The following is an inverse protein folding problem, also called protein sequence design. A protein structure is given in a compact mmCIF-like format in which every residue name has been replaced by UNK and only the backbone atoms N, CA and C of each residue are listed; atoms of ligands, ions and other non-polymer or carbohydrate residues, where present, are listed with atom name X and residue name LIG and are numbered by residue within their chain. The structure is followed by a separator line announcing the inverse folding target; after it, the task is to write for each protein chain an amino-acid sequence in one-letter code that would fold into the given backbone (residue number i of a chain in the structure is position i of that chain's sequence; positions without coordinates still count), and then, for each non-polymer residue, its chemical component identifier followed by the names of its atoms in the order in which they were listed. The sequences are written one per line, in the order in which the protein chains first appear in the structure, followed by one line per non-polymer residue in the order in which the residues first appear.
data_IF_392970999912
#
_entry.id   IF_392970999912
#
_cell.length_a   1.000
_cell.length_b   1.000
_cell.length_c   1.000
_cell.angle_alpha   90.00
_cell.angle_beta   90.00
_cell.angle_gamma   90.00
#
_symmetry.space_group_name_H-M   'P 1'
#
loop_
_entity.id
_entity.type
_entity.pdbx_description
1 polymer ?
#
# COMPACT_ATOMS: atom_id res chain seq x y z
N UNK A 1 -6.82 13.01 1.43
CA UNK A 1 -6.15 13.54 0.23
C UNK A 1 -7.52 13.76 -1.07
N UNK A 2 -7.02 14.79 -1.83
CA UNK A 2 -7.86 15.91 -2.90
C UNK A 2 -8.02 14.13 -3.81
N UNK A 3 -9.64 13.88 -4.62
CA UNK A 3 -9.43 12.86 -5.43
C UNK A 3 -8.69 12.98 -6.62
N UNK A 4 -8.17 11.86 -7.48
CA UNK A 4 -7.22 12.56 -8.81
C UNK A 4 -8.63 13.41 -10.41
N UNK A 5 -9.76 13.54 -9.70
CA UNK A 5 -10.21 14.38 -10.97
C UNK A 5 -10.34 15.64 -10.56
N UNK A 6 -10.05 16.10 -8.87
CA UNK A 6 -10.14 17.63 -8.35
C UNK A 6 -9.08 17.87 -9.07
N UNK A 7 -8.07 17.25 -8.76
CA UNK A 7 -6.52 18.03 -8.76
C UNK A 7 -6.12 17.46 -10.57
N UNK A 8 -6.53 17.27 -10.99
CA UNK A 8 -7.21 17.18 -12.71
C UNK A 8 -7.88 18.72 -13.20
N UNK A 9 -8.93 18.73 -12.48
CA UNK A 9 -9.77 19.57 -12.72
C UNK A 9 -8.69 20.81 -12.56
N UNK A 10 -8.14 21.18 -10.80
CA UNK A 10 -7.31 22.32 -10.76
C UNK A 10 -6.23 22.43 -11.64
N UNK A 11 -5.68 21.97 -12.37
CA UNK A 11 -4.64 21.98 -13.29
C UNK A 11 -4.89 22.60 -14.50
N UNK A 12 -6.16 21.88 -14.73
CA UNK A 12 -7.00 22.50 -16.44
C UNK A 12 -7.24 23.32 -15.88
N UNK A 13 -7.43 24.30 -14.54
CA UNK A 13 -8.47 25.58 -14.21
C UNK A 13 -6.94 26.81 -14.64
N UNK A 14 -5.58 26.12 -14.02
CA UNK A 14 -4.49 26.49 -14.30
C UNK A 14 -3.60 26.83 -15.76
N UNK A 15 -3.69 25.54 -16.27
CA UNK A 15 -3.37 25.44 -17.63
C UNK A 15 -4.40 26.28 -19.02
N UNK A 16 -5.57 25.83 -18.88
CA UNK A 16 -5.81 25.49 -20.18
C UNK A 16 -6.72 27.27 -20.06
N UNK A 17 -7.27 27.67 -18.70
CA UNK A 17 -8.08 28.73 -18.23
C UNK A 17 -7.05 30.07 -17.88
N UNK A 18 -6.10 29.47 -17.59
CA UNK A 18 -5.03 30.73 -16.86
C UNK A 18 -5.49 31.56 -15.87
N UNK A 19 -6.19 30.61 -14.91
CA UNK A 19 -6.91 31.32 -13.76
C UNK A 19 -5.90 31.08 -12.72
N UNK A 20 -6.08 32.66 -11.83
CA UNK A 20 -4.88 33.05 -10.89
C UNK A 20 -5.88 32.33 -9.97
N UNK A 21 -4.48 31.09 -8.61
CA UNK A 21 -4.72 30.76 -7.80
C UNK A 21 -6.22 31.12 -6.83
N UNK A 22 -6.58 32.36 -6.86
CA UNK A 22 -7.10 32.90 -5.75
C UNK A 22 -8.39 32.72 -6.56
N UNK A 23 -8.75 32.88 -7.70
CA UNK A 23 -10.31 32.71 -8.46
C UNK A 23 -10.13 31.16 -9.00
N UNK A 24 -9.27 30.00 -8.54
CA UNK A 24 -9.17 28.77 -8.79
C UNK A 24 -10.21 28.46 -7.13
N UNK A 25 -9.26 28.90 -5.95
CA UNK A 25 -9.84 28.40 -4.94
C UNK A 25 -11.25 28.83 -4.35
N UNK A 26 -12.19 29.99 -5.07
CA UNK A 26 -12.91 30.78 -4.65
C UNK A 26 -14.16 29.75 -5.53
N UNK A 27 -13.96 29.13 -6.78
CA UNK A 27 -14.40 27.83 -7.86
C UNK A 27 -14.57 26.84 -7.46
N UNK A 28 -13.61 26.62 -6.62
CA UNK A 28 -13.65 24.73 -6.28
C UNK A 28 -13.51 24.76 -4.39
N UNK A 29 -14.00 25.80 -4.24
CA UNK A 29 -13.89 25.64 -2.53
C UNK A 29 -12.88 25.41 -1.88
N UNK A 30 -11.34 24.71 -2.81
CA UNK A 30 -10.04 24.11 -2.39
C UNK A 30 -9.10 24.94 -1.55
N UNK A 31 -8.47 24.70 -0.79
CA UNK A 31 -7.76 25.52 -0.05
C UNK A 31 -6.53 26.35 -0.56
N UNK A 32 -6.18 27.31 -0.13
CA UNK A 32 -4.96 27.76 -1.57
C UNK A 32 -4.09 27.40 -1.02
N UNK A 33 -3.25 26.50 -0.45
CA UNK A 33 -2.12 25.79 -0.43
C UNK A 33 -2.43 24.95 -1.09
N UNK A 34 -3.53 24.29 -1.12
CA UNK A 34 -3.76 22.80 -1.89
C UNK A 34 -3.70 23.17 -3.38
N UNK A 35 -4.61 24.27 -3.74
CA UNK A 35 -4.70 24.74 -5.27
C UNK A 35 -3.48 25.29 -5.59
N UNK A 36 -2.72 25.36 -4.85
CA UNK A 36 -1.09 25.88 -5.10
C UNK A 36 -0.13 24.77 -5.16
N UNK A 37 0.07 24.36 -4.47
CA UNK A 37 0.60 22.63 -4.78
C UNK A 37 -0.06 21.81 -5.75
N UNK A 38 -1.20 22.18 -6.13
CA UNK A 38 -1.23 21.20 -7.33
C UNK A 38 -1.42 22.13 -9.17
N UNK A 39 -1.64 23.59 -8.59
CA UNK A 39 -1.81 24.28 -9.99
C UNK A 39 -0.34 24.67 -10.23
N UNK A 40 0.96 24.48 -9.73
CA UNK A 40 1.92 25.13 -9.62
C UNK A 40 3.01 24.00 -10.27
N UNK A 41 2.74 22.52 -9.22
CA UNK A 41 3.78 21.53 -9.61
C UNK A 41 2.71 20.56 -10.20
N UNK A 42 4.57 20.01 -11.17
CA UNK A 42 3.73 19.14 -12.32
C UNK A 42 3.26 17.88 -11.63
N UNK A 43 4.12 17.13 -9.89
CA UNK A 43 3.46 16.15 -10.30
C UNK A 43 2.30 15.54 -9.28
N UNK A 44 1.46 14.96 -10.31
CA UNK A 44 0.11 14.62 -9.91
C UNK A 44 0.58 13.54 -9.07
N UNK A 45 -0.30 13.24 -7.84
CA UNK A 45 0.11 11.93 -6.90
C UNK A 45 0.07 10.54 -8.17
N UNK A 46 0.64 9.46 -7.91
CA UNK A 46 0.45 8.46 -8.58
C UNK A 46 -0.44 7.61 -8.03
N UNK A 47 -1.06 6.61 -8.53
CA UNK A 47 -1.96 5.57 -7.73
C UNK A 47 -0.43 4.70 -7.39
N UNK A 48 -0.42 4.61 -5.82
CA UNK A 48 0.31 3.63 -6.05
C UNK A 48 -0.24 2.66 -5.34
N UNK A 49 -0.89 1.71 -6.08
CA UNK A 49 -0.84 0.54 -5.48
C UNK A 49 0.05 -0.42 -4.23
N UNK A 50 -0.80 -0.63 -3.22
CA UNK A 50 0.35 -1.42 -2.12
C UNK A 50 1.06 -2.40 -2.85
N UNK A 51 2.55 -2.68 -3.12
CA UNK A 51 3.07 -3.56 -3.81
C UNK A 51 3.25 -5.28 -2.93
N UNK A 52 1.52 -5.98 -3.25
CA UNK A 52 1.49 -6.95 -2.37
C UNK A 52 3.05 -7.69 -2.21
N UNK A 53 3.98 -7.86 -1.54
CA UNK A 53 4.73 -8.71 -1.02
C UNK A 53 5.07 -9.73 0.24
N UNK A 54 5.50 -10.45 -0.03
CA UNK A 54 5.83 -11.40 1.22
C UNK A 54 5.72 -12.98 0.82
N UNK A 55 5.77 -13.56 1.49
CA UNK A 55 5.96 -15.49 1.36
C UNK A 55 3.92 -15.99 0.61
N UNK A 56 3.32 -14.70 0.50
CA UNK A 56 2.03 -15.95 0.10
C UNK A 56 2.18 -15.11 -1.36
N UNK A 57 2.31 -14.30 -1.56
CA UNK A 57 2.46 -13.62 -3.29
C UNK A 57 3.90 -13.73 -4.45
N UNK A 58 4.84 -14.94 -3.52
CA UNK A 58 5.74 -15.51 -4.00
C UNK A 58 5.45 -16.41 -4.75
N UNK A 59 5.48 -16.92 -6.28
CA UNK A 59 5.02 -17.96 -6.96
C UNK A 59 4.39 -19.65 -6.54
N UNK A 60 5.58 -19.85 -5.30
CA UNK A 60 5.80 -21.49 -5.21
C UNK A 60 5.38 -21.40 -3.46
N UNK A 61 5.07 -20.43 -2.86
CA UNK A 61 4.90 -20.43 -0.98
C UNK A 61 3.61 -20.00 -0.89
N UNK A 62 2.59 -19.70 -2.06
CA UNK A 62 1.29 -18.89 -1.69
C UNK A 62 0.47 -20.30 -1.11
N UNK A 63 0.87 -21.23 -1.97
CA UNK A 63 -0.58 -22.55 -1.76
C UNK A 63 0.14 -23.24 0.20
N UNK A 64 1.68 -23.38 0.36
CA UNK A 64 2.02 -24.04 1.42
C UNK A 64 1.67 -22.93 2.75
N UNK A 65 2.16 -21.43 2.74
CA UNK A 65 1.60 -21.04 3.46
C UNK A 65 0.18 -20.83 4.02
N UNK A 66 -0.84 -21.30 2.88
CA UNK A 66 -2.10 -21.22 2.92
C UNK A 66 -2.69 -22.27 3.79
N UNK A 67 -1.79 -23.80 3.38
CA UNK A 67 -1.92 -24.80 3.93
C UNK A 67 -1.61 -25.16 5.45
N UNK A 68 -0.55 -24.28 5.85
CA UNK A 68 0.64 -23.85 7.22
C UNK A 68 -1.13 -23.34 8.17
N UNK A 69 -1.55 -21.88 7.69
CA UNK A 69 -2.46 -20.97 8.53
C UNK A 69 -3.85 -21.92 8.55
N UNK A 70 -3.92 -22.87 7.83
CA UNK A 70 -5.44 -23.66 7.90
C UNK A 70 -5.07 -24.13 9.11
N UNK A 71 -3.83 -25.50 9.18
CA UNK A 71 -3.63 -26.13 10.06
C UNK A 71 -2.84 -25.39 11.82
N UNK A 72 -2.71 -23.73 11.79
CA UNK A 72 -2.62 -23.30 12.54
C UNK A 72 -3.85 -22.86 13.72
N UNK A 73 -4.71 -22.76 12.17
CA UNK A 73 -5.93 -22.12 12.89
C UNK A 73 -7.02 -23.18 13.72
N UNK A 74 -6.28 -24.59 13.68
CA UNK A 74 -7.10 -25.41 14.55
C UNK A 74 -6.21 -25.77 15.88
N UNK A 75 -5.45 -24.67 16.18
CA UNK A 75 -4.46 -24.85 17.45
C UNK A 75 -4.62 -23.61 18.11
N UNK A 76 -4.44 -23.93 19.37
CA UNK A 76 -4.40 -22.61 20.28
C UNK A 76 -3.83 -22.08 20.02
N UNK A 77 -3.89 -20.41 20.16
CA UNK A 77 -3.08 -18.75 19.96
C UNK A 77 -1.88 -19.14 20.15
N UNK A 78 -1.36 -19.47 21.33
CA UNK A 78 0.35 -19.86 21.67
C UNK A 78 0.84 -21.14 20.94
N UNK A 79 0.60 -21.80 20.25
CA UNK A 79 1.20 -23.11 19.58
C UNK A 79 0.94 -22.49 18.10
N UNK A 80 0.45 -21.40 17.55
CA UNK A 80 0.48 -20.84 16.21
C UNK A 80 1.85 -20.63 15.57
N UNK A 81 2.39 -20.83 14.23
CA UNK A 81 3.69 -20.44 13.81
C UNK A 81 3.76 -18.73 13.78
N UNK A 82 4.86 -18.39 14.07
CA UNK A 82 4.49 -16.64 13.86
C UNK A 82 5.44 -16.39 12.39
N UNK A 83 4.49 -15.50 12.34
CA UNK A 83 5.78 -14.84 10.63
C UNK A 83 7.57 -15.17 10.83
N UNK A 84 7.92 -14.61 12.00
CA UNK A 84 9.06 -15.35 11.50
C UNK A 84 8.98 -16.37 11.66
N UNK A 85 9.13 -17.74 12.24
CA UNK A 85 9.34 -19.30 11.91
C UNK A 85 8.87 -19.22 10.48
N UNK A 86 7.62 -18.81 9.73
CA UNK A 86 7.18 -19.21 8.59
C UNK A 86 8.66 -18.32 7.62
N UNK A 87 9.09 -17.47 7.60
CA UNK A 87 10.50 -16.54 6.71
C UNK A 87 11.23 -17.58 7.14
N UNK A 88 11.83 -18.47 8.04
CA UNK A 88 12.99 -18.83 8.54
C UNK A 88 12.69 -20.69 7.61
N UNK A 89 11.46 -21.08 7.86
CA UNK A 89 11.05 -22.42 6.57
C UNK A 89 11.55 -22.15 5.35
N UNK A 90 11.19 -20.80 5.11
CA UNK A 90 11.78 -20.46 3.27
C UNK A 90 13.01 -20.33 3.16
N UNK A 91 13.55 -19.74 4.34
CA UNK A 91 15.27 -19.47 4.05
C UNK A 91 16.15 -21.25 4.49
N UNK A 92 15.31 -22.02 5.41
CA UNK A 92 16.18 -23.20 5.44
C UNK A 92 16.02 -24.40 4.25
N UNK A 93 15.50 -24.44 3.43
CA UNK A 93 14.63 -25.26 3.09
C UNK A 93 14.25 -26.73 3.37
N UNK A 94 13.03 -26.47 3.89
CA UNK A 94 12.29 -27.68 4.45
C UNK A 94 13.39 -29.07 4.78
N UNK A 95 14.06 -27.91 6.11
CA UNK A 95 13.88 -28.75 7.66
C UNK A 95 13.41 -28.15 8.41
N UNK A 96 12.59 -29.09 8.99
CA UNK A 96 11.69 -28.25 10.33
C UNK A 96 13.22 -27.97 11.37
N UNK A 97 13.37 -26.43 11.47
CA UNK A 97 13.63 -25.70 12.98
C UNK A 97 13.25 -26.85 13.82
N UNK A 98 14.48 -28.43 14.50
CA UNK A 98 14.02 -28.34 15.59
C UNK A 98 13.60 -27.57 16.87
N UNK A 99 12.52 -27.45 17.31
CA UNK A 99 12.39 -27.25 18.68
C UNK A 99 13.60 -26.62 19.68
N UNK A 100 14.05 -25.94 19.37
CA UNK A 100 15.05 -25.26 20.51
C UNK A 100 14.36 -24.24 20.98
N UNK A 101 13.32 -24.50 21.95
CA UNK A 101 13.59 -24.44 23.22
C UNK A 101 13.72 -23.09 23.44
N UNK A 102 12.48 -22.64 24.63
CA UNK A 102 12.40 -21.65 25.55
C UNK A 102 12.72 -20.56 25.37
#
# INVERSE_FOLDING_TARGET
MLAMPDIKHIKKLRNEKSFSINAITKRTGISWGTAKKYADRDHLPSESSPEKRGMMYDEVWGDMVSDWLIEDYALKKKLRRTNKCLWQYKNVGFGRPSMLVA
#
